data_IF_718412089169
#
_entry.id   IF_718412089169
#
_cell.length_a   1.000
_cell.length_b   1.000
_cell.length_c   1.000
_cell.angle_alpha   90.00
_cell.angle_beta   90.00
_cell.angle_gamma   90.00
#
_symmetry.space_group_name_H-M   'P 1'
#
loop_
_entity.id
_entity.type
_entity.pdbx_description
1 polymer ?
#
# COMPACT_ATOMS: atom_id res chain seq x y z
N UNK A 1 -46.35 -52.83 -2.84
CA UNK A 1 -46.03 -51.71 -2.67
C UNK A 1 -44.52 -51.47 -2.78
N UNK A 2 -43.78 -51.47 -3.87
CA UNK A 2 -42.64 -51.39 -3.84
C UNK A 2 -42.55 -49.75 -3.71
N UNK A 3 -40.75 -49.53 -2.77
CA UNK A 3 -40.54 -48.39 -2.38
C UNK A 3 -39.08 -48.50 -3.23
N UNK A 4 -39.54 -47.11 -4.08
CA UNK A 4 -38.12 -46.72 -4.61
C UNK A 4 -37.17 -45.85 -3.72
N UNK A 5 -35.20 -46.19 -3.51
CA UNK A 5 -35.23 -45.23 -2.68
C UNK A 5 -34.59 -44.46 -3.76
N UNK A 6 -35.06 -42.96 -3.44
CA UNK A 6 -34.44 -41.74 -4.41
C UNK A 6 -33.24 -41.40 -3.97
N UNK A 7 -32.80 -40.57 -4.25
CA UNK A 7 -31.31 -39.43 -4.57
C UNK A 7 -29.88 -39.55 -4.21
N UNK A 8 -29.32 -40.87 -4.60
CA UNK A 8 -27.87 -41.15 -4.35
C UNK A 8 -27.62 -40.94 -5.46
N UNK A 9 -28.03 -40.82 -6.72
CA UNK A 9 -27.84 -41.29 -8.20
C UNK A 9 -27.22 -39.36 -8.34
N UNK A 10 -27.85 -38.36 -8.07
CA UNK A 10 -27.94 -37.06 -8.60
C UNK A 10 -27.27 -36.40 -8.19
N UNK A 11 -26.53 -36.72 -6.63
CA UNK A 11 -24.85 -36.22 -6.12
C UNK A 11 -23.75 -36.72 -6.80
N UNK A 12 -24.05 -37.20 -7.43
CA UNK A 12 -22.82 -38.05 -7.43
C UNK A 12 -22.28 -37.44 -8.96
N UNK A 13 -22.99 -36.88 -9.95
CA UNK A 13 -23.16 -36.22 -11.40
C UNK A 13 -22.84 -34.96 -11.01
N UNK A 14 -23.46 -34.13 -10.41
CA UNK A 14 -22.65 -33.11 -9.78
C UNK A 14 -21.81 -32.91 -9.37
N UNK A 15 -21.06 -33.86 -8.32
CA UNK A 15 -19.81 -33.78 -8.11
C UNK A 15 -18.63 -33.85 -9.55
N UNK A 16 -19.07 -34.93 -10.51
CA UNK A 16 -18.39 -35.21 -11.07
C UNK A 16 -18.23 -33.92 -12.40
N UNK A 17 -19.09 -33.10 -12.36
CA UNK A 17 -19.39 -31.84 -13.10
C UNK A 17 -18.44 -31.18 -12.63
N UNK A 18 -18.41 -30.95 -11.32
CA UNK A 18 -17.82 -29.61 -10.60
C UNK A 18 -16.17 -30.15 -10.67
N UNK A 19 -16.08 -31.51 -10.48
CA UNK A 19 -14.30 -31.48 -10.44
C UNK A 19 -14.09 -31.95 -12.06
N UNK A 20 -14.76 -31.98 -13.12
CA UNK A 20 -14.04 -32.03 -14.28
C UNK A 20 -13.84 -30.54 -14.72
N UNK A 21 -14.97 -29.44 -14.53
CA UNK A 21 -14.94 -27.91 -14.53
C UNK A 21 -13.64 -27.23 -14.08
N UNK A 22 -13.37 -27.50 -12.85
CA UNK A 22 -12.29 -27.60 -11.61
C UNK A 22 -11.50 -27.81 -12.25
N UNK A 23 -10.81 -28.78 -12.57
CA UNK A 23 -9.96 -29.28 -13.60
C UNK A 23 -9.41 -28.75 -14.86
N UNK A 24 -10.60 -28.65 -15.26
CA UNK A 24 -10.35 -27.38 -16.72
C UNK A 24 -9.74 -26.18 -16.28
N UNK A 25 -10.50 -25.67 -15.49
CA UNK A 25 -10.15 -24.55 -15.11
C UNK A 25 -8.68 -24.20 -14.36
N UNK A 26 -8.51 -24.97 -14.00
CA UNK A 26 -7.58 -25.27 -13.51
C UNK A 26 -5.76 -25.45 -14.21
N UNK A 27 -6.56 -26.36 -14.71
CA UNK A 27 -5.49 -26.37 -16.45
C UNK A 27 -5.11 -25.66 -17.26
N UNK A 28 -6.26 -24.79 -17.38
CA UNK A 28 -6.15 -23.52 -18.30
C UNK A 28 -5.65 -22.65 -17.04
N UNK A 29 -5.68 -22.18 -16.14
CA UNK A 29 -5.36 -21.34 -15.50
C UNK A 29 -3.16 -21.72 -15.47
N UNK A 30 -3.07 -23.15 -15.41
CA UNK A 30 -1.31 -23.09 -15.26
C UNK A 30 -1.09 -23.29 -16.44
N UNK A 31 -1.44 -23.63 -17.29
CA UNK A 31 -0.81 -23.40 -18.52
C UNK A 31 -1.38 -21.84 -19.37
N UNK A 32 -1.58 -21.17 -19.04
CA UNK A 32 -1.60 -19.72 -18.80
C UNK A 32 -0.49 -18.91 -18.30
N UNK A 33 -0.41 -19.07 -16.79
CA UNK A 33 0.50 -18.68 -16.30
C UNK A 33 1.72 -19.16 -16.67
N UNK A 34 2.04 -20.22 -16.76
CA UNK A 34 3.12 -20.84 -17.81
C UNK A 34 3.83 -20.06 -18.72
N UNK A 35 2.63 -20.04 -19.86
CA UNK A 35 2.77 -18.92 -21.17
C UNK A 35 3.05 -17.84 -21.03
N UNK A 36 2.77 -16.87 -19.77
CA UNK A 36 3.31 -15.62 -19.42
C UNK A 36 4.30 -15.85 -18.70
N UNK A 37 4.83 -17.00 -17.97
CA UNK A 37 6.09 -16.85 -18.15
C UNK A 37 7.00 -17.31 -18.77
N UNK A 38 6.52 -17.89 -19.50
CA UNK A 38 7.58 -18.20 -20.76
C UNK A 38 7.64 -17.24 -21.81
N UNK A 39 7.01 -16.29 -22.60
CA UNK A 39 6.56 -15.41 -23.51
C UNK A 39 7.29 -14.62 -23.78
N UNK A 40 7.89 -13.64 -22.43
CA UNK A 40 8.85 -12.70 -22.50
C UNK A 40 10.35 -13.05 -22.35
N UNK A 41 10.78 -14.20 -22.63
CA UNK A 41 11.94 -14.71 -22.42
C UNK A 41 12.42 -14.49 -23.97
N UNK A 42 10.89 -14.75 -25.31
CA UNK A 42 11.42 -14.45 -26.80
C UNK A 42 11.91 -13.29 -26.90
N UNK A 43 11.35 -11.90 -25.77
CA UNK A 43 11.79 -10.86 -26.41
C UNK A 43 12.83 -10.50 -25.66
N UNK A 44 13.71 -11.39 -24.87
CA UNK A 44 14.75 -11.34 -24.29
C UNK A 44 14.45 -10.65 -22.69
N UNK A 45 13.27 -10.53 -22.02
CA UNK A 45 13.82 -10.66 -20.74
C UNK A 45 13.85 -11.62 -20.18
N UNK A 46 14.44 -11.61 -19.06
CA UNK A 46 14.71 -12.44 -17.80
C UNK A 46 13.64 -13.22 -17.05
N UNK A 47 13.65 -14.07 -16.59
CA UNK A 47 12.42 -15.11 -15.88
C UNK A 47 13.28 -15.76 -14.49
N UNK A 48 12.98 -15.06 -13.14
CA UNK A 48 13.53 -15.14 -12.13
C UNK A 48 12.94 -15.85 -10.94
N UNK A 49 13.36 -16.98 -10.92
CA UNK A 49 11.98 -17.66 -9.31
C UNK A 49 12.49 -17.43 -8.31
N UNK A 50 11.77 -16.84 -7.91
CA UNK A 50 12.25 -16.00 -5.95
C UNK A 50 12.32 -17.00 -4.84
N UNK A 51 13.31 -17.12 -4.35
CA UNK A 51 14.15 -18.56 -3.39
C UNK A 51 13.84 -17.31 -1.73
N UNK A 52 14.00 -16.15 -1.79
CA UNK A 52 13.68 -16.14 -0.36
C UNK A 52 12.08 -15.16 -0.43
N UNK A 53 11.43 -15.33 1.20
CA UNK A 53 10.62 -14.69 1.58
C UNK A 53 11.25 -13.38 1.91
N UNK A 54 11.92 -12.46 1.62
CA UNK A 54 12.85 -11.31 1.93
C UNK A 54 11.54 -10.20 1.03
N UNK A 55 11.10 -10.41 0.17
CA UNK A 55 10.02 -9.51 -0.38
C UNK A 55 8.88 -9.37 0.01
N UNK A 56 8.12 -10.83 0.50
CA UNK A 56 6.72 -10.45 1.23
C UNK A 56 6.96 -9.53 2.12
N UNK A 57 5.37 -8.96 1.81
CA UNK A 57 4.48 -9.58 1.48
C UNK A 57 4.08 -9.68 -0.19
N UNK A 58 4.52 -8.49 -0.98
CA UNK A 58 4.59 -8.26 -1.96
C UNK A 58 5.31 -9.15 -3.44
N UNK A 59 5.98 -10.47 -3.34
CA UNK A 59 6.31 -11.11 -3.74
C UNK A 59 7.11 -12.24 -3.22
N UNK A 60 6.13 -13.52 -2.99
CA UNK A 60 6.33 -14.99 -2.22
C UNK A 60 7.75 -15.36 -2.61
N UNK A 61 8.25 -16.14 -1.70
CA UNK A 61 8.95 -17.90 -2.26
C UNK A 61 8.10 -18.23 -3.31
N UNK A 62 9.09 -18.78 -4.39
CA UNK A 62 8.08 -19.41 -5.86
C UNK A 62 7.26 -19.29 -6.92
N UNK A 63 7.43 -17.28 -6.80
CA UNK A 63 6.84 -16.63 -7.40
C UNK A 63 8.08 -16.41 -8.45
N UNK A 64 7.26 -16.24 -9.91
CA UNK A 64 8.49 -16.08 -10.93
C UNK A 64 7.73 -14.02 -10.92
N UNK A 65 9.32 -13.43 -11.60
CA UNK A 65 9.64 -12.02 -12.02
C UNK A 65 10.40 -12.24 -13.29
N UNK A 66 9.64 -11.93 -13.51
CA UNK A 66 10.15 -10.95 -15.08
C UNK A 66 10.46 -9.86 -15.21
N UNK A 67 11.93 -9.59 -15.80
CA UNK A 67 13.20 -8.39 -15.58
C UNK A 67 12.98 -8.34 -16.79
N UNK A 68 12.78 -7.05 -17.21
CA UNK A 68 12.77 -5.85 -18.34
C UNK A 68 14.48 -6.36 -17.99
N UNK A 69 15.04 -6.28 -19.35
CA UNK A 69 16.85 -5.60 -19.58
C UNK A 69 16.92 -4.14 -19.01
N UNK A 70 17.56 -4.40 -18.35
CA UNK A 70 17.91 -2.34 -17.85
C UNK A 70 19.24 -2.35 -19.29
N UNK A 71 19.08 -1.59 -20.40
CA UNK A 71 19.58 -1.05 -20.85
C UNK A 71 20.32 0.08 -20.31
N UNK A 72 21.91 0.29 -20.62
CA UNK A 72 22.74 0.91 -19.94
C UNK A 72 22.10 3.05 -19.92
N UNK A 73 20.81 3.04 -20.58
CA UNK A 73 20.55 4.51 -20.85
C UNK A 73 19.77 4.77 -19.71
N UNK A 74 19.09 3.73 -19.16
CA UNK A 74 17.67 3.64 -18.69
C UNK A 74 17.91 4.34 -17.11
N UNK A 75 17.62 5.32 -16.46
CA UNK A 75 17.71 5.75 -15.11
C UNK A 75 16.66 5.07 -14.10
N UNK A 76 17.40 4.45 -13.33
CA UNK A 76 16.98 3.93 -12.81
C UNK A 76 16.13 4.50 -11.31
N UNK A 77 14.96 4.03 -11.14
CA UNK A 77 13.59 4.46 -10.60
C UNK A 77 13.87 3.98 -9.22
N UNK A 78 13.48 4.99 -8.18
CA UNK A 78 13.50 4.95 -6.79
C UNK A 78 12.16 4.08 -6.76
N UNK A 79 12.30 3.20 -5.60
CA UNK A 79 10.75 2.81 -5.06
C UNK A 79 10.54 1.01 -6.04
N UNK A 80 11.19 1.24 -7.22
CA UNK A 80 11.17 0.06 -8.12
C UNK A 80 12.05 -1.45 -7.74
N UNK A 81 11.15 -2.34 -7.95
CA UNK A 81 12.20 -3.64 -7.61
C UNK A 81 13.15 -3.85 -9.06
N UNK A 82 14.41 -4.67 -8.75
CA UNK A 82 15.41 -4.81 -9.62
C UNK A 82 15.85 -6.03 -9.25
N UNK A 83 16.24 -6.75 -10.43
CA UNK A 83 17.28 -8.01 -10.33
C UNK A 83 18.32 -7.58 -10.81
N UNK A 84 19.87 -7.98 -9.78
CA UNK A 84 20.82 -7.52 -9.63
C UNK A 84 22.33 -8.88 -9.34
N UNK A 85 22.92 -8.48 -9.56
CA UNK A 85 23.99 -9.08 -8.98
C UNK A 85 24.01 -8.67 -7.28
N UNK A 86 24.41 -9.77 -6.45
CA UNK A 86 24.27 -9.85 -5.43
C UNK A 86 25.58 -9.31 -4.50
N UNK A 87 26.02 -7.92 -4.51
CA UNK A 87 27.30 -7.49 -3.88
C UNK A 87 27.81 -7.69 -2.85
N UNK A 88 27.54 -8.58 -2.01
CA UNK A 88 27.85 -9.19 -0.58
C UNK A 88 27.65 -10.36 -1.05
N UNK A 89 27.35 -11.19 -2.02
CA UNK A 89 27.43 -12.46 -2.36
C UNK A 89 27.83 -12.92 -3.67
N UNK A 90 28.78 -12.67 -4.04
CA UNK A 90 29.55 -12.95 -5.39
C UNK A 90 29.01 -14.08 -6.17
N UNK A 91 28.14 -14.13 -7.60
CA UNK A 91 27.33 -15.14 -8.46
C UNK A 91 26.28 -15.47 -7.88
N UNK A 92 25.21 -14.67 -7.06
CA UNK A 92 24.04 -15.20 -6.62
C UNK A 92 23.38 -13.95 -6.91
N UNK A 93 22.03 -14.11 -8.10
CA UNK A 93 21.32 -12.92 -8.03
C UNK A 93 20.28 -12.21 -6.84
N UNK A 94 20.09 -11.07 -6.47
CA UNK A 94 18.95 -10.21 -5.69
C UNK A 94 17.88 -9.76 -6.08
N UNK A 95 16.60 -9.85 -5.31
CA UNK A 95 15.70 -9.13 -6.32
C UNK A 95 15.16 -8.50 -4.88
N UNK A 96 15.15 -6.83 -4.97
CA UNK A 96 14.88 -6.32 -4.20
C UNK A 96 14.51 -4.87 -4.63
N UNK A 97 13.69 -3.58 -3.49
CA UNK A 97 13.46 -2.85 -4.02
C UNK A 97 14.82 -2.21 -4.10
N UNK A 98 14.76 -1.14 -5.03
CA UNK A 98 15.40 0.27 -4.85
C UNK A 98 14.99 1.42 -3.66
N UNK A 99 15.43 1.55 -2.91
CA UNK A 99 14.80 2.50 -1.97
C UNK A 99 15.13 3.95 -1.47
N UNK A 100 16.40 4.34 -2.10
CA UNK A 100 17.38 5.49 -1.82
C UNK A 100 18.28 5.39 -3.36
N UNK A 101 18.80 6.60 -3.56
CA UNK A 101 19.88 6.83 -4.70
C UNK A 101 21.02 7.55 -3.95
N UNK A 102 22.17 7.28 -3.31
CA UNK A 102 22.96 8.01 -3.25
C UNK A 102 24.05 8.63 -3.55
N UNK A 103 24.75 9.49 -2.74
CA UNK A 103 25.10 10.95 -3.50
C UNK A 103 26.59 10.70 -4.14
N UNK A 104 27.06 9.35 -4.07
CA UNK A 104 28.02 8.91 -4.64
C UNK A 104 27.59 8.23 -6.06
N UNK A 105 26.24 7.89 -6.33
CA UNK A 105 25.31 7.66 -7.58
C UNK A 105 25.04 6.59 -7.37
N UNK A 106 25.27 5.58 -6.42
CA UNK A 106 24.95 4.34 -6.00
C UNK A 106 23.69 4.12 -5.61
N UNK A 107 22.89 3.18 -5.13
CA UNK A 107 21.69 2.46 -4.71
C UNK A 107 21.62 1.78 -3.80
N UNK A 108 20.87 2.41 -2.42
CA UNK A 108 20.22 1.26 -1.64
C UNK A 108 19.39 0.62 -1.67
N UNK A 109 19.56 -0.94 -1.27
CA UNK A 109 18.09 -1.85 -1.72
C UNK A 109 17.68 -1.95 -0.06
N UNK A 110 16.48 -2.81 -0.46
CA UNK A 110 15.55 -3.59 0.62
C UNK A 110 14.94 -4.78 0.19
N UNK A 111 14.71 -5.44 0.66
CA UNK A 111 13.81 -6.73 0.62
C UNK A 111 12.71 -5.95 1.30
N UNK A 112 11.29 -5.93 0.87
CA UNK A 112 9.80 -5.54 1.32
C UNK A 112 9.39 -6.07 2.62
N UNK A 113 10.09 -7.31 3.29
CA UNK A 113 10.09 -7.61 4.23
C UNK A 113 11.48 -7.77 5.72
N UNK A 114 12.18 -6.98 4.88
CA UNK A 114 13.54 -6.18 5.61
C UNK A 114 12.94 -5.33 6.26
N UNK A 115 13.06 -5.03 7.75
CA UNK A 115 13.21 -3.71 8.66
C UNK A 115 14.69 -2.84 7.93
N UNK A 116 15.54 -3.59 7.73
CA UNK A 116 16.70 -2.70 7.70
C UNK A 116 17.31 -3.23 6.54
N UNK A 117 18.28 -1.91 5.41
CA UNK A 117 18.48 -1.57 4.02
C UNK A 117 19.62 -2.79 4.14
N UNK A 118 19.57 -3.27 2.74
CA UNK A 118 21.37 -3.84 2.15
C UNK A 118 22.48 -2.61 2.23
N UNK A 119 23.05 -3.54 3.32
CA UNK A 119 24.31 -2.44 4.15
C UNK A 119 25.33 -2.06 2.54
N UNK A 120 25.25 -3.41 1.96
CA UNK A 120 26.34 -3.12 0.45
C UNK A 120 25.72 -2.19 -0.85
N UNK A 121 26.11 -1.02 -0.82
CA UNK A 121 25.19 -0.49 -2.20
C UNK A 121 25.39 -1.14 -3.36
N UNK A 122 24.22 -0.91 -4.09
CA UNK A 122 23.96 -1.06 -5.22
C UNK A 122 24.72 -0.61 -6.31
N UNK A 123 25.61 -0.60 -7.10
CA UNK A 123 26.04 -0.26 -8.51
C UNK A 123 25.25 -0.42 -9.36
N UNK A 124 25.14 0.69 -10.19
CA UNK A 124 24.35 0.98 -11.41
C UNK A 124 24.84 -0.49 -12.20
N UNK A 125 25.87 -0.75 -12.41
CA UNK A 125 26.49 -1.54 -13.48
C UNK A 125 26.19 -3.29 -13.18
N UNK A 126 26.23 -3.21 -11.71
CA UNK A 126 25.45 -4.63 -11.13
C UNK A 126 23.61 -5.49 -11.72
N UNK A 127 23.13 -3.72 -12.12
CA UNK A 127 21.75 -4.22 -12.24
C UNK A 127 21.16 -4.49 -13.78
N UNK A 128 20.89 -6.17 -13.42
CA UNK A 128 20.72 -6.53 -14.73
C UNK A 128 19.11 -6.22 -15.27
N UNK A 129 18.00 -6.14 -14.52
CA UNK A 129 16.78 -6.10 -15.23
C UNK A 129 16.08 -5.40 -14.11
N UNK A 130 14.97 -4.75 -14.21
CA UNK A 130 13.64 -4.16 -13.48
C UNK A 130 12.86 -5.42 -13.60
N UNK A 131 12.13 -5.58 -12.79
CA UNK A 131 11.33 -6.19 -12.64
C UNK A 131 9.64 -5.88 -12.68
N UNK A 132 9.15 -6.31 -13.99
CA UNK A 132 7.83 -5.68 -14.73
C UNK A 132 6.79 -6.66 -13.98
N UNK A 133 6.70 -7.68 -14.34
CA UNK A 133 5.87 -8.66 -14.35
C UNK A 133 5.58 -9.92 -12.78
N UNK A 134 5.05 -9.52 -12.43
CA UNK A 134 5.27 -11.01 -11.15
C UNK A 134 4.04 -12.18 -12.12
N UNK A 135 4.64 -13.62 -11.85
CA UNK A 135 3.73 -14.69 -12.71
C UNK A 135 3.47 -15.38 -10.93
N UNK A 136 2.90 -16.06 -10.18
CA UNK A 136 2.53 -16.54 -8.92
C UNK A 136 2.75 -17.75 -9.25
N UNK A 137 2.92 -18.84 -8.59
CA UNK A 137 2.56 -20.21 -8.79
C UNK A 137 3.29 -21.08 -9.23
N UNK A 138 3.42 -20.55 -10.66
CA UNK A 138 4.55 -21.38 -11.46
C UNK A 138 5.94 -21.58 -11.07
N UNK A 139 6.51 -20.69 -10.44
CA UNK A 139 8.15 -20.80 -9.93
C UNK A 139 7.97 -22.28 -8.91
N UNK A 140 6.92 -22.42 -7.96
CA UNK A 140 6.64 -23.80 -6.86
C UNK A 140 7.30 -25.05 -6.80
N UNK A 141 7.19 -24.96 -7.96
CA UNK A 141 8.30 -26.83 -8.47
C UNK A 141 9.26 -26.81 -8.12
N UNK A 142 9.68 -25.61 -8.81
CA UNK A 142 11.38 -25.01 -9.01
C UNK A 142 12.04 -24.89 -8.05
N UNK A 143 11.41 -24.40 -6.84
CA UNK A 143 11.23 -23.57 -5.78
C UNK A 143 11.70 -25.35 -4.20
N UNK A 144 10.48 -25.92 -4.43
CA UNK A 144 10.51 -27.13 -3.79
C UNK A 144 11.69 -27.87 -4.23
N UNK A 145 11.62 -27.81 -5.46
CA UNK A 145 12.99 -28.53 -6.11
C UNK A 145 14.53 -28.41 -5.70
N UNK A 146 14.57 -27.16 -5.49
CA UNK A 146 15.77 -26.50 -4.81
C UNK A 146 15.92 -26.47 -3.52
N UNK A 147 14.73 -26.51 -2.77
CA UNK A 147 14.73 -26.49 -1.55
C UNK A 147 14.96 -28.61 -0.44
N UNK A 148 14.62 -28.66 -1.46
CA UNK A 148 14.51 -29.97 -1.44
C UNK A 148 13.33 -30.48 -0.58
N UNK A 149 12.46 -29.60 -0.92
CA UNK A 149 10.89 -29.79 -0.13
C UNK A 149 10.25 -30.90 -1.06
N UNK A 150 10.08 -32.31 -1.27
CA UNK A 150 9.94 -33.52 -2.33
C UNK A 150 8.47 -33.61 -1.68
N UNK A 151 7.94 -33.42 -0.55
CA UNK A 151 6.52 -33.38 -0.17
C UNK A 151 5.34 -32.45 -1.15
N UNK A 152 5.79 -31.81 -0.84
CA UNK A 152 4.74 -30.95 -2.00
C UNK A 152 4.85 -30.42 -3.20
N UNK A 153 6.00 -31.24 -3.33
CA UNK A 153 6.24 -31.00 -5.06
C UNK A 153 5.59 -32.29 -5.71
N UNK A 154 5.65 -33.74 -5.21
CA UNK A 154 5.19 -34.60 -5.41
C UNK A 154 3.51 -34.71 -5.13
N UNK A 155 3.11 -34.39 -4.13
CA UNK A 155 1.53 -34.15 -4.22
C UNK A 155 0.69 -32.94 -4.94
N UNK A 156 1.60 -32.25 -5.56
CA UNK A 156 1.36 -31.11 -6.74
C UNK A 156 1.23 -31.77 -7.90
N UNK A 157 2.44 -32.51 -8.21
CA UNK A 157 2.89 -33.39 -9.26
C UNK A 157 1.60 -34.28 -9.42
N UNK A 158 1.64 -34.89 -8.53
CA UNK A 158 0.12 -35.82 -8.66
C UNK A 158 -1.40 -35.30 -8.90
N UNK A 159 -1.86 -34.02 -8.14
CA UNK A 159 -2.50 -33.35 -8.26
C UNK A 159 -3.10 -33.00 -9.83
N UNK A 160 -2.16 -32.02 -9.85
CA UNK A 160 -1.91 -31.46 -11.63
C UNK A 160 -2.08 -32.50 -12.27
N UNK A 161 -1.57 -34.04 -12.30
CA UNK A 161 -1.45 -34.88 -13.16
C UNK A 161 -2.76 -35.53 -13.34
N UNK A 162 -3.91 -35.50 -11.89
CA UNK A 162 -4.94 -35.91 -11.92
C UNK A 162 -6.03 -35.28 -12.72
N UNK A 163 -5.45 -33.59 -12.36
CA UNK A 163 -6.69 -32.27 -12.96
C UNK A 163 -6.17 -32.22 -14.63
N UNK A 164 -5.35 -32.68 -15.09
CA UNK A 164 -4.97 -33.20 -16.35
C UNK A 164 -5.42 -34.03 -17.13
N UNK A 165 -6.06 -35.17 -16.26
CA UNK A 165 -6.46 -36.42 -16.68
C UNK A 165 -8.36 -36.01 -16.90
N UNK A 166 -8.49 -35.70 -15.51
CA UNK A 166 -10.28 -35.05 -15.17
C UNK A 166 -10.65 -34.21 -16.84
N UNK A 167 -9.64 -33.19 -16.61
CA UNK A 167 -10.13 -32.51 -17.86
C UNK A 167 -10.33 -33.10 -19.13
N UNK A 168 -9.33 -33.77 -18.84
CA UNK A 168 -9.69 -34.33 -20.77
C UNK A 168 -11.15 -34.70 -20.92
N UNK A 169 -11.52 -35.43 -19.73
CA UNK A 169 -12.96 -36.06 -19.98
C UNK A 169 -14.29 -35.35 -20.69
N UNK A 170 -15.04 -36.79 -21.35
CA UNK A 170 -15.76 -35.85 -22.14
C UNK A 170 -16.86 -36.15 -20.97
N UNK A 171 -18.04 -35.17 -20.46
CA UNK A 171 -19.20 -34.70 -19.47
C UNK A 171 -20.05 -35.43 -20.43
N UNK A 172 -20.46 -36.73 -21.03
CA UNK A 172 -21.80 -37.49 -21.31
C UNK A 172 -22.88 -37.18 -20.41
N UNK A 173 -23.35 -35.63 -21.41
CA UNK A 173 -24.61 -35.74 -20.86
C UNK A 173 -25.74 -36.61 -21.42
N UNK A 174 -26.45 -37.99 -20.65
CA UNK A 174 -27.11 -39.15 -21.03
C UNK A 174 -28.08 -38.53 -21.87
N UNK A 175 -27.75 -38.85 -22.92
CA UNK A 175 -29.14 -39.20 -23.98
C UNK A 175 -29.10 -41.60 -23.77
N UNK A 176 -30.35 -41.76 -23.59
CA UNK A 176 -30.22 -43.13 -23.43
C UNK A 176 -30.61 -44.16 -24.21
N UNK A 177 -29.17 -45.37 -24.49
CA UNK A 177 -29.29 -46.11 -25.19
C UNK A 177 -28.68 -46.17 -26.81
N UNK A 178 -27.67 -47.19 -26.51
CA UNK A 178 -27.22 -48.81 -27.54
C UNK A 178 -26.10 -49.16 -26.88
N UNK A 179 -26.17 -50.40 -26.19
CA UNK A 179 -24.61 -51.08 -26.41
C UNK A 179 -24.42 -51.86 -27.55
N UNK A 180 -22.89 -51.21 -27.99
CA UNK A 180 -21.96 -52.21 -28.43
C UNK A 180 -20.30 -51.77 -28.33
N UNK A 181 -19.43 -52.51 -28.06
CA UNK A 181 -18.08 -52.37 -28.36
C UNK A 181 -17.36 -51.88 -27.38
N UNK A 182 -16.60 -52.89 -26.53
CA UNK A 182 -15.44 -52.48 -26.06
C UNK A 182 -14.60 -51.92 -26.77
N UNK A 183 -14.15 -50.14 -26.89
CA UNK A 183 -12.50 -49.96 -26.90
C UNK A 183 -11.84 -49.59 -26.07
N UNK A 184 -11.44 -50.05 -24.69
CA UNK A 184 -10.23 -49.64 -24.11
C UNK A 184 -9.46 -48.86 -24.72
N UNK A 185 -9.40 -47.61 -24.47
CA UNK A 185 -8.53 -46.27 -24.69
C UNK A 185 -7.45 -46.58 -24.11
N UNK A 186 -6.65 -46.64 -23.96
CA UNK A 186 -5.70 -47.07 -23.38
C UNK A 186 -4.95 -45.69 -23.49
N UNK A 187 -5.01 -44.94 -22.68
CA UNK A 187 -4.72 -42.81 -22.63
C UNK A 187 -3.53 -43.16 -22.47
N UNK A 188 -2.82 -43.44 -22.75
CA UNK A 188 -1.07 -43.78 -22.39
C UNK A 188 -0.82 -42.30 -21.98
N UNK A 189 -0.35 -41.62 -20.66
CA UNK A 189 -0.04 -40.42 -20.53
C UNK A 189 1.72 -40.14 -20.37
N UNK A 190 2.25 -40.00 -21.41
CA UNK A 190 3.53 -40.18 -21.53
C UNK A 190 3.72 -38.37 -20.95
N UNK A 191 3.86 -38.35 -19.89
CA UNK A 191 4.13 -36.87 -18.91
C UNK A 191 6.00 -36.68 -19.68
N UNK A 192 5.81 -36.22 -20.60
CA UNK A 192 7.20 -35.58 -21.03
C UNK A 192 7.45 -34.35 -20.12
N UNK A 193 8.27 -34.13 -19.22
CA UNK A 193 8.73 -32.70 -18.71
C UNK A 193 9.67 -32.12 -19.51
N UNK A 194 9.28 -31.29 -20.60
CA UNK A 194 10.10 -30.19 -20.83
C UNK A 194 10.57 -29.11 -19.82
N UNK A 195 11.30 -29.87 -19.15
CA UNK A 195 12.62 -28.35 -18.31
C UNK A 195 13.05 -27.68 -19.62
N UNK A 196 12.55 -26.64 -19.87
CA UNK A 196 13.40 -25.48 -20.83
C UNK A 196 14.77 -25.28 -20.20
N UNK A 197 15.96 -26.18 -19.98
CA UNK A 197 16.93 -25.23 -20.36
C UNK A 197 17.76 -24.89 -21.27
N UNK A 198 18.01 -24.17 -22.04
CA UNK A 198 18.88 -23.76 -22.87
C UNK A 198 18.28 -24.19 -24.56
N UNK A 199 17.93 -22.97 -25.29
CA UNK A 199 18.31 -22.60 -26.44
C UNK A 199 17.18 -23.38 -27.32
N UNK A 200 16.35 -22.19 -28.55
CA UNK A 200 15.96 -22.22 -29.80
C UNK A 200 15.04 -23.04 -30.49
N UNK A 201 13.96 -22.32 -31.28
CA UNK A 201 12.78 -22.43 -32.33
C UNK A 201 11.84 -22.46 -32.28
N UNK A 202 11.62 -21.31 -33.57
CA UNK A 202 10.26 -20.38 -33.99
C UNK A 202 8.90 -21.71 -34.07
N UNK A 203 7.76 -21.28 -33.91
CA UNK A 203 6.72 -21.08 -34.00
C UNK A 203 5.38 -20.78 -33.86
N UNK A 204 4.95 -19.92 -34.80
CA UNK A 204 3.67 -19.04 -34.66
C UNK A 204 2.16 -19.73 -33.79
N UNK A 205 1.32 -19.04 -33.51
CA UNK A 205 -0.28 -19.02 -33.27
C UNK A 205 -0.68 -18.13 -33.63
N UNK A 206 -1.69 -17.54 -34.95
CA UNK A 206 -2.27 -16.55 -34.68
C UNK A 206 -3.91 -16.31 -34.57
N UNK A 207 -4.52 -16.07 -33.75
CA UNK A 207 -5.79 -15.87 -33.31
C UNK A 207 -5.94 -14.73 -33.71
N UNK A 208 -6.90 -14.16 -34.50
CA UNK A 208 -7.92 -13.41 -35.28
C UNK A 208 -8.76 -13.10 -34.45
N UNK A 209 -8.66 -11.61 -33.45
CA UNK A 209 -10.12 -11.38 -33.72
C UNK A 209 -9.79 -9.17 -33.37
N UNK A 210 -10.11 -8.82 -34.49
CA UNK A 210 -10.18 -7.42 -34.57
C UNK A 210 -10.96 -6.54 -33.79
N UNK A 211 -10.57 -6.06 -32.75
CA UNK A 211 -11.81 -4.63 -32.00
C UNK A 211 -11.60 -3.51 -32.66
N UNK A 212 -12.43 -3.39 -33.46
CA UNK A 212 -12.23 -2.08 -34.07
C UNK A 212 -12.62 -1.09 -32.87
N UNK A 213 -12.09 -0.61 -31.89
CA UNK A 213 -12.01 0.56 -31.16
C UNK A 213 -10.66 1.51 -31.39
N UNK A 214 -10.07 1.77 -31.88
CA UNK A 214 -8.71 2.40 -31.83
C UNK A 214 -9.31 3.28 -30.44
N UNK A 215 -9.77 3.27 -29.72
CA UNK A 215 -9.75 4.40 -28.83
C UNK A 215 -9.60 3.47 -27.21
N UNK A 216 -9.41 2.86 -26.94
CA UNK A 216 -8.81 1.85 -25.80
C UNK A 216 -7.44 1.53 -25.33
N UNK A 217 -6.99 3.21 -25.10
CA UNK A 217 -5.37 3.21 -24.83
C UNK A 217 -5.68 2.21 -22.94
N UNK A 218 -5.32 1.20 -22.90
CA UNK A 218 -5.17 0.85 -21.38
C UNK A 218 -3.86 0.92 -20.85
N UNK A 219 -3.94 1.78 -20.72
CA UNK A 219 -3.18 2.51 -19.23
C UNK A 219 -3.79 1.79 -18.22
N UNK A 220 -2.60 0.90 -17.62
CA UNK A 220 -2.49 0.69 -16.20
C UNK A 220 -2.75 1.90 -15.76
N UNK A 221 -3.86 2.06 -15.06
CA UNK A 221 -4.11 3.40 -13.59
C UNK A 221 -3.02 3.30 -13.11
N UNK A 222 -1.74 3.86 -12.43
CA UNK A 222 -1.62 4.25 -11.88
C UNK A 222 -2.57 4.84 -10.71
N UNK A 223 -3.44 4.37 -10.12
CA UNK A 223 -3.51 5.31 -8.56
C UNK A 223 -2.72 5.99 -8.61
N UNK A 224 -2.24 7.03 -9.48
CA UNK A 224 -1.35 8.25 -8.48
C UNK A 224 -2.59 8.98 -7.58
N UNK A 225 -1.33 8.98 -6.16
CA UNK A 225 -2.01 9.36 -5.10
C UNK A 225 -1.18 11.05 -5.87
N UNK A 226 -1.59 11.69 -6.23
CA UNK A 226 -1.36 13.11 -6.62
C UNK A 226 -0.73 13.70 -5.23
N UNK A 227 -1.61 14.00 -4.06
CA UNK A 227 -1.69 14.34 -3.18
C UNK A 227 -0.88 13.91 -1.97
N UNK A 228 -0.46 12.36 -1.63
CA UNK A 228 0.68 11.56 -1.09
C UNK A 228 1.58 12.35 -1.64
N UNK A 229 2.26 11.96 -3.25
CA UNK A 229 3.06 12.32 -3.75
C UNK A 229 3.44 13.55 -3.60
N UNK A 230 2.74 14.44 -3.44
CA UNK A 230 2.92 16.10 -3.12
C UNK A 230 3.10 16.73 -1.97
N UNK A 231 2.64 15.83 -1.22
CA UNK A 231 3.07 15.67 0.58
C UNK A 231 4.55 15.08 0.91
N UNK A 232 4.97 13.67 -0.01
CA UNK A 232 5.98 13.01 0.59
C UNK A 232 7.43 13.67 0.03
N UNK A 233 6.79 14.84 -1.10
CA UNK A 233 7.88 15.61 -2.00
C UNK A 233 8.50 16.40 -0.60
N UNK A 234 8.11 17.20 -0.26
CA UNK A 234 8.27 17.83 1.26
C UNK A 234 8.62 17.39 2.10
N UNK A 235 9.11 16.32 2.71
CA UNK A 235 9.83 15.27 3.51
C UNK A 235 9.16 15.22 4.60
N UNK A 236 8.07 15.35 4.72
CA UNK A 236 7.65 15.10 6.36
C UNK A 236 7.97 14.50 7.43
N UNK A 237 8.07 14.67 8.70
CA UNK A 237 8.72 13.85 9.51
C UNK A 237 7.72 13.02 9.67
N UNK A 238 6.20 12.69 9.40
CA UNK A 238 5.62 11.62 9.44
C UNK A 238 4.06 12.10 8.63
N UNK A 239 3.98 10.90 7.73
CA UNK A 239 2.72 11.01 7.19
C UNK A 239 1.61 9.45 7.69
N UNK A 240 0.58 9.55 8.48
CA UNK A 240 -0.42 8.94 8.60
C UNK A 240 -1.52 9.27 7.54
N UNK A 241 -1.93 8.33 6.77
CA UNK A 241 -2.44 8.21 5.60
C UNK A 241 -4.31 7.61 6.34
N UNK A 242 -4.36 7.12 7.47
CA UNK A 242 -5.54 6.66 8.50
C UNK A 242 -6.04 5.66 7.38
N UNK A 243 -5.79 4.46 6.62
CA UNK A 243 -6.21 3.62 5.66
C UNK A 243 -6.33 2.47 6.31
N UNK A 244 -6.45 2.05 7.30
CA UNK A 244 -6.42 1.07 8.17
C UNK A 244 -8.06 0.55 8.11
N UNK A 245 -7.61 -0.79 8.05
CA UNK A 245 -9.46 -1.32 8.36
C UNK A 245 -9.55 -1.12 10.19
N UNK A 246 -10.81 -1.53 10.20
CA UNK A 246 -11.52 -1.53 11.49
C UNK A 246 -10.55 -2.51 12.70
N UNK A 247 -10.29 -1.95 13.70
CA UNK A 247 -9.59 -3.10 14.60
C UNK A 247 -8.43 -3.30 14.57
N UNK A 248 -7.34 -2.23 13.68
CA UNK A 248 -6.11 -2.11 13.75
C UNK A 248 -5.86 -0.99 15.23
N UNK A 249 -4.82 -1.21 15.46
CA UNK A 249 -4.23 -0.61 16.64
C UNK A 249 -2.88 -0.17 16.74
N UNK A 250 -2.70 0.70 15.29
CA UNK A 250 -1.37 1.16 14.99
C UNK A 250 -1.22 1.92 13.53
N UNK A 251 -1.34 3.57 13.57
CA UNK A 251 -1.64 4.30 12.23
C UNK A 251 -0.17 3.71 11.52
N UNK A 252 -0.01 3.57 10.34
CA UNK A 252 1.08 3.45 10.09
C UNK A 252 1.77 4.69 8.87
N UNK A 253 3.01 4.51 9.02
CA UNK A 253 3.76 6.16 8.62
C UNK A 253 4.35 5.86 6.99
N UNK A 254 4.08 6.64 6.08
CA UNK A 254 3.88 6.42 4.92
C UNK A 254 5.37 7.36 4.45
N UNK A 255 5.96 8.26 5.42
CA UNK A 255 6.96 8.77 4.80
C UNK A 255 8.64 8.25 4.94
N UNK A 256 8.16 6.40 5.14
CA UNK A 256 9.55 5.71 5.52
C UNK A 256 10.36 6.29 6.92
N UNK A 257 10.06 6.97 7.58
CA UNK A 257 10.26 7.41 8.72
C UNK A 257 10.25 6.33 10.51
N UNK A 258 9.22 5.58 9.93
CA UNK A 258 8.62 4.39 11.01
C UNK A 258 8.55 5.26 11.82
N UNK A 259 7.48 6.63 12.23
CA UNK A 259 6.91 7.37 13.17
C UNK A 259 5.62 6.95 13.40
N UNK A 260 5.60 5.81 13.70
CA UNK A 260 4.06 5.17 14.03
C UNK A 260 3.08 6.32 14.58
N UNK A 261 1.76 5.78 15.13
CA UNK A 261 0.69 6.00 15.57
C UNK A 261 -0.04 4.97 16.30
N UNK A 262 -0.72 5.80 17.70
CA UNK A 262 -1.32 4.06 18.63
C UNK A 262 -2.57 5.14 18.44
N UNK A 263 -3.43 4.16 17.74
CA UNK A 263 -5.16 4.28 17.55
C UNK A 263 -5.91 4.24 19.19
N UNK A 264 -6.39 5.02 19.18
CA UNK A 264 -6.94 5.28 20.61
C UNK A 264 -8.71 4.75 20.79
N UNK A 265 -9.61 4.42 22.13
CA UNK A 265 -11.01 3.87 22.16
C UNK A 265 -11.96 5.17 21.33
N UNK A 266 -11.23 6.55 21.50
CA UNK A 266 -12.28 7.26 20.50
C UNK A 266 -12.15 7.23 18.94
N UNK A 267 -11.56 6.68 18.42
CA UNK A 267 -10.95 5.95 17.09
C UNK A 267 -12.11 5.19 16.52
N UNK A 268 -12.30 5.63 15.46
CA UNK A 268 -13.10 4.57 14.17
C UNK A 268 -12.63 4.43 13.48
N UNK A 269 -12.33 3.42 12.61
CA UNK A 269 -11.30 3.64 11.60
C UNK A 269 -12.18 3.03 10.24
N UNK A 270 -11.98 2.80 8.66
CA UNK A 270 -12.60 2.67 7.76
C UNK A 270 -13.86 3.23 7.46
N UNK A 271 -13.96 4.32 7.45
CA UNK A 271 -14.27 5.23 7.11
C UNK A 271 -14.47 5.94 5.61
N UNK A 272 -15.74 6.71 5.03
CA UNK A 272 -14.94 6.85 3.71
C UNK A 272 -14.19 8.11 3.74
N UNK A 273 -12.92 8.04 2.84
CA UNK A 273 -12.16 9.03 2.88
C UNK A 273 -12.45 10.29 2.31
N UNK A 274 -11.56 11.35 2.52
CA UNK A 274 -11.87 12.63 2.55
C UNK A 274 -11.41 13.32 0.87
N UNK A 275 -10.20 12.75 0.38
CA UNK A 275 -9.61 13.22 -0.95
C UNK A 275 -10.53 12.51 -2.01
N UNK A 276 -11.35 13.56 -3.02
CA UNK A 276 -11.62 12.84 -4.67
C UNK A 276 -10.83 12.08 -5.39
N UNK A 277 -10.16 12.30 -5.30
CA UNK A 277 -8.86 11.64 -6.44
C UNK A 277 -7.72 10.41 -5.87
N UNK A 278 -7.89 10.44 -4.46
CA UNK A 278 -6.74 10.01 -3.82
C UNK A 278 -7.85 8.67 -2.93
N UNK A 279 -8.20 7.60 -3.47
CA UNK A 279 -9.24 6.37 -2.88
C UNK A 279 -8.45 5.59 -1.86
N UNK A 280 -8.68 6.60 -0.50
CA UNK A 280 -8.54 6.02 1.18
C UNK A 280 -9.59 5.79 1.83
N UNK A 281 -9.28 5.71 3.22
CA UNK A 281 -10.37 5.47 4.05
C UNK A 281 -9.95 6.31 5.25
N UNK A 282 -10.72 7.05 6.05
CA UNK A 282 -10.55 7.90 7.27
C UNK A 282 -10.81 7.36 8.56
N UNK A 283 -10.33 8.29 9.09
CA UNK A 283 -10.64 7.82 10.67
C UNK A 283 -12.10 8.63 10.93
N UNK A 284 -13.08 8.58 12.04
CA UNK A 284 -13.98 9.73 12.82
C UNK A 284 -13.54 9.57 14.41
N UNK A 285 -13.85 10.04 15.02
CA UNK A 285 -13.95 10.42 16.48
C UNK A 285 -14.80 10.74 17.11
N UNK A 286 -15.50 10.20 18.24
CA UNK A 286 -16.64 10.88 19.03
C UNK A 286 -15.96 11.11 20.40
N UNK A 287 -15.00 12.07 20.23
CA UNK A 287 -14.59 13.04 21.43
C UNK A 287 -13.58 12.09 22.27
N UNK A 288 -12.19 13.17 22.31
CA UNK A 288 -11.68 12.75 23.02
C UNK A 288 -10.02 12.32 22.30
N UNK A 289 -9.17 11.91 22.84
CA UNK A 289 -8.02 11.53 22.05
C UNK A 289 -8.40 9.92 21.22
N UNK A 290 -7.96 10.39 19.73
CA UNK A 290 -8.26 9.33 18.77
C UNK A 290 -7.34 8.51 18.46
N UNK A 291 -6.22 9.34 18.00
CA UNK A 291 -4.24 9.14 17.35
C UNK A 291 -3.52 9.64 18.43
N UNK A 292 -2.68 8.86 18.62
CA UNK A 292 -0.91 9.19 18.97
C UNK A 292 -0.49 9.24 18.79
N UNK A 293 1.23 9.67 18.55
CA UNK A 293 2.31 9.35 18.51
C UNK A 293 2.89 8.19 19.45
N UNK A 294 3.17 6.84 18.82
CA UNK A 294 4.07 6.05 19.52
C UNK A 294 5.26 6.38 20.18
N UNK A 295 6.24 7.16 19.24
CA UNK A 295 6.96 7.78 20.13
C UNK A 295 7.16 9.24 19.85
N UNK A 296 8.46 10.08 20.69
CA UNK A 296 8.07 11.19 21.24
C UNK A 296 8.42 11.82 19.94
N UNK A 297 7.68 13.33 19.30
CA UNK A 297 7.94 13.96 18.48
C UNK A 297 8.73 14.83 18.17
N UNK A 298 9.37 15.24 19.62
CA UNK A 298 10.08 16.71 20.14
C UNK A 298 9.15 17.49 19.38
N UNK A 299 9.35 18.89 20.31
CA UNK A 299 8.78 20.39 20.44
C UNK A 299 8.96 20.87 19.14
N UNK A 300 9.03 21.24 17.72
CA UNK A 300 10.09 21.71 17.09
C UNK A 300 9.44 23.30 17.36
N UNK A 301 10.22 24.20 17.15
CA UNK A 301 9.83 25.83 17.42
C UNK A 301 9.35 25.95 16.05
N UNK A 302 10.03 25.81 14.73
CA UNK A 302 9.76 26.47 13.58
C UNK A 302 8.99 24.73 13.08
N UNK A 303 7.62 24.39 12.76
CA UNK A 303 7.09 23.16 12.19
C UNK A 303 5.93 23.67 11.53
N UNK A 304 5.54 22.59 10.51
CA UNK A 304 4.00 22.76 9.81
C UNK A 304 3.11 21.74 10.05
N UNK A 305 1.78 21.44 10.41
CA UNK A 305 0.86 20.64 10.81
C UNK A 305 -0.35 20.54 9.66
N UNK A 306 -0.65 19.75 9.16
CA UNK A 306 -1.53 18.73 7.66
C UNK A 306 -2.52 18.42 8.17
N UNK A 307 -3.37 18.77 7.95
CA UNK A 307 -4.45 17.24 7.67
C UNK A 307 -5.99 17.76 7.25
N UNK A 308 -6.65 16.53 6.66
CA UNK A 308 -7.96 17.01 6.12
C UNK A 308 -8.85 16.81 7.43
N UNK A 309 -9.82 17.65 7.64
CA UNK A 309 -11.23 17.02 8.52
C UNK A 309 -12.32 17.32 8.14
N UNK A 310 -13.73 16.94 8.56
CA UNK A 310 -14.79 17.18 8.61
C UNK A 310 -15.39 17.17 9.59
N UNK A 311 -16.02 18.37 10.03
CA UNK A 311 -16.99 18.81 10.90
C UNK A 311 -18.34 18.73 10.51
N UNK A 312 -19.18 18.66 11.96
CA UNK A 312 -20.83 18.67 11.54
C UNK A 312 -21.26 20.41 12.80
N UNK A 313 -21.63 20.85 12.34
CA UNK A 313 -21.69 22.37 12.81
C UNK A 313 -21.85 22.20 14.42
N UNK A 314 -21.46 23.71 15.09
CA UNK A 314 -20.92 23.09 16.36
C UNK A 314 -19.85 21.93 17.09
N UNK A 315 -19.55 21.49 16.60
CA UNK A 315 -18.35 20.04 16.49
C UNK A 315 -17.26 21.43 17.26
N UNK A 316 -16.85 20.99 17.92
CA UNK A 316 -15.34 22.05 18.96
C UNK A 316 -14.22 21.02 19.43
N UNK A 317 -13.56 21.42 19.46
CA UNK A 317 -12.27 20.76 20.60
C UNK A 317 -10.90 21.06 19.98
N UNK A 318 -10.18 19.60 19.99
CA UNK A 318 -8.67 20.01 19.92
C UNK A 318 -8.93 18.97 18.37
N UNK A 319 -7.91 19.49 17.01
CA UNK A 319 -7.84 18.98 15.84
C UNK A 319 -6.91 17.88 16.17
N UNK A 320 -5.63 18.67 16.17
CA UNK A 320 -4.01 17.97 16.45
C UNK A 320 -3.47 18.92 17.20
N UNK A 321 -2.58 18.76 17.84
CA UNK A 321 -1.62 19.42 18.61
C UNK A 321 -0.70 18.57 19.20
N UNK A 322 0.55 19.29 19.81
CA UNK A 322 1.57 18.70 20.48
C UNK A 322 1.32 18.65 21.86
N UNK A 323 1.32 17.39 22.89
CA UNK A 323 1.13 17.68 24.37
C UNK A 323 2.23 16.10 25.08
N UNK A 324 2.50 16.80 26.08
CA UNK A 324 3.80 16.25 27.13
C UNK A 324 3.02 14.39 27.36
N UNK A 325 2.00 13.96 27.07
CA UNK A 325 1.73 12.60 26.97
C UNK A 325 1.10 12.06 26.13
N UNK A 326 1.66 10.64 25.89
CA UNK A 326 0.83 9.95 24.71
C UNK A 326 -0.77 9.44 25.60
N UNK A 327 -0.64 9.41 26.87
CA UNK A 327 -2.16 8.44 27.39
C UNK A 327 -3.74 9.47 27.02
N UNK A 328 -4.60 8.78 26.92
CA UNK A 328 -5.91 9.48 27.20
C UNK A 328 -6.08 10.07 28.48
N UNK A 329 -6.45 11.03 28.11
CA UNK A 329 -6.72 12.45 29.18
C UNK A 329 -6.17 13.55 28.58
N UNK A 330 -6.31 15.12 29.57
CA UNK A 330 -5.88 16.36 29.18
C UNK A 330 -4.04 15.67 29.28
N UNK A 331 -3.26 16.56 28.54
CA UNK A 331 -1.84 16.44 28.85
C UNK A 331 -1.34 17.52 29.92
N UNK A 332 -0.69 17.25 30.62
CA UNK A 332 0.31 18.17 31.84
C UNK A 332 0.34 19.39 30.59
N UNK A 333 1.15 19.46 30.02
CA UNK A 333 1.63 20.47 29.07
C UNK A 333 1.30 20.13 27.47
N UNK A 334 0.56 21.59 27.26
CA UNK A 334 0.49 21.61 25.79
C UNK A 334 0.27 22.94 24.95
N UNK A 335 0.69 23.15 23.97
CA UNK A 335 0.98 24.97 23.47
C UNK A 335 1.27 25.00 22.04
N UNK A 336 0.91 24.25 21.38
CA UNK A 336 1.05 24.15 19.85
C UNK A 336 0.23 23.42 19.37
N UNK A 337 -1.58 23.64 19.66
CA UNK A 337 -2.69 22.99 19.11
C UNK A 337 -3.62 23.76 18.41
N UNK A 338 -4.19 22.90 17.47
CA UNK A 338 -5.04 23.63 16.28
C UNK A 338 -6.13 23.33 17.28
N UNK A 339 -7.52 23.85 17.41
CA UNK A 339 -8.49 23.43 17.78
C UNK A 339 -9.49 24.32 16.95
N UNK A 340 -10.74 23.44 17.06
CA UNK A 340 -12.05 24.03 16.32
C UNK A 340 -13.13 24.90 17.58
N UNK A 341 -13.42 26.04 17.33
CA UNK A 341 -14.20 26.31 18.27
C UNK A 341 -15.74 26.46 18.12
N UNK A 342 -16.75 26.42 19.30
CA UNK A 342 -17.53 26.40 19.34
C UNK A 342 -18.69 27.35 17.73
N UNK A 343 -18.05 28.33 17.86
CA UNK A 343 -18.20 29.34 16.87
C UNK A 343 -17.67 28.73 14.82
N UNK A 344 -17.37 27.32 15.27
CA UNK A 344 -16.85 27.25 13.76
C UNK A 344 -15.56 27.57 13.33
N UNK A 345 -14.63 28.58 13.74
CA UNK A 345 -13.91 28.87 13.80
C UNK A 345 -12.80 28.32 13.87
N UNK A 346 -11.60 28.05 13.13
CA UNK A 346 -9.85 26.75 13.69
C UNK A 346 -9.23 28.65 14.31
N UNK A 347 -9.06 27.70 15.69
CA UNK A 347 -7.91 28.45 16.41
C UNK A 347 -6.38 27.27 16.26
N UNK A 348 -5.41 28.11 16.90
CA UNK A 348 -3.93 27.96 16.84
C UNK A 348 -3.38 28.92 18.17
N UNK A 349 -2.60 27.47 19.04
CA UNK A 349 -1.39 28.48 19.78
C UNK A 349 -1.95 27.87 21.00
N UNK A 350 -1.42 28.81 21.63
CA UNK A 350 -1.36 28.40 23.60
C UNK A 350 -2.99 29.19 23.97
N UNK A 351 -3.14 27.96 25.03
CA UNK A 351 -4.37 28.26 26.06
C UNK A 351 -4.51 28.60 26.94
N UNK A 352 -2.74 28.82 27.62
CA UNK A 352 -2.49 28.90 29.05
C UNK A 352 -1.73 29.94 29.27
N UNK A 353 -0.66 30.48 28.56
CA UNK A 353 0.46 31.49 28.64
C UNK A 353 -0.41 32.77 29.15
N UNK A 354 -0.23 34.03 30.09
CA UNK A 354 -0.32 35.35 29.70
C UNK A 354 0.24 36.37 29.73
N UNK A 355 0.25 37.13 28.65
CA UNK A 355 -1.02 37.44 27.93
C UNK A 355 -0.76 35.93 26.83
N UNK A 356 -2.18 36.07 26.62
CA UNK A 356 -2.72 34.76 25.32
C UNK A 356 -2.45 35.59 24.15
N UNK A 357 -2.02 34.98 22.84
CA UNK A 357 -1.88 35.07 21.80
C UNK A 357 -1.80 33.69 21.09
N UNK A 358 -3.48 33.76 20.60
CA UNK A 358 -4.16 32.80 19.73
C UNK A 358 -4.38 33.26 18.75
N UNK A 359 -4.32 33.09 17.30
CA UNK A 359 -4.40 32.96 16.24
C UNK A 359 -6.08 32.71 16.29
N UNK A 360 -6.99 33.38 15.36
CA UNK A 360 -8.33 32.67 14.56
C UNK A 360 -8.71 32.73 13.51
N UNK A 361 -9.07 32.27 12.54
CA UNK A 361 -9.81 32.30 11.24
C UNK A 361 -11.01 33.04 11.60
N UNK A 362 -11.16 34.21 10.45
CA UNK A 362 -12.39 34.96 10.25
C UNK A 362 -13.41 34.13 10.03
N UNK A 363 -13.66 33.17 9.23
CA UNK A 363 -14.68 31.89 9.28
C UNK A 363 -14.95 30.86 9.90
N UNK A 364 -15.81 30.23 9.45
CA UNK A 364 -16.28 29.30 10.01
C UNK A 364 -15.99 27.70 9.12
N UNK A 365 -15.76 26.45 10.06
CA UNK A 365 -15.56 25.57 9.04
C UNK A 365 -15.68 24.27 9.48
N UNK A 366 -16.66 24.22 10.04
CA UNK A 366 -18.18 22.99 10.76
C UNK A 366 -18.99 23.53 9.93
N UNK A 367 -18.71 22.64 8.73
CA UNK A 367 -20.38 23.44 7.34
C UNK A 367 -20.80 21.29 7.03
N UNK A 368 -20.11 20.47 7.54
CA UNK A 368 -20.12 19.02 7.46
C UNK A 368 -19.04 18.78 5.88
N UNK A 369 -18.26 19.64 5.28
CA UNK A 369 -17.58 19.16 3.95
C UNK A 369 -15.99 19.29 4.44
N UNK A 370 -15.28 17.94 3.63
CA UNK A 370 -13.78 18.19 3.95
C UNK A 370 -13.14 19.08 3.77
N UNK A 371 -12.29 20.41 5.31
CA UNK A 371 -11.48 20.98 4.40
C UNK A 371 -9.93 20.39 5.34
N UNK A 372 -8.74 20.99 3.84
CA UNK A 372 -7.39 20.67 4.12
C UNK A 372 -7.08 22.04 5.01
N UNK A 373 -6.63 21.39 6.00
CA UNK A 373 -5.91 22.16 6.66
C UNK A 373 -4.10 22.37 7.13
N UNK A 374 -3.42 23.36 6.97
CA UNK A 374 -1.97 23.94 7.24
C UNK A 374 -1.70 24.87 8.08
N UNK A 375 -1.25 24.37 9.47
CA UNK A 375 -0.80 25.54 10.41
C UNK A 375 0.77 25.38 9.80
N UNK A 376 1.57 26.64 9.39
CA UNK A 376 2.76 26.74 8.99
C UNK A 376 3.04 27.97 10.42
N UNK A 377 3.98 27.26 11.22
CA UNK A 377 4.89 28.17 12.53
C UNK A 377 6.17 28.25 12.83
N UNK A 378 7.26 29.38 12.28
CA UNK A 378 8.41 29.59 12.65
C UNK A 378 9.00 30.81 13.78
N UNK A 379 10.06 30.20 14.31
CA UNK A 379 9.91 31.61 15.30
C UNK A 379 10.77 32.82 15.01
N UNK A 380 10.13 33.34 15.91
CA UNK A 380 10.11 34.92 15.49
C UNK A 380 10.36 36.03 16.57
N UNK A 381 10.87 37.39 16.36
CA UNK A 381 11.37 37.92 17.08
C UNK A 381 10.62 38.22 18.44
N UNK A 382 11.35 38.53 19.72
CA UNK A 382 11.28 38.50 21.40
C UNK A 382 10.45 37.10 21.60
N UNK A 383 11.09 35.83 20.71
CA UNK A 383 10.56 34.59 21.14
C UNK A 383 9.04 33.95 21.14
N UNK A 384 8.30 34.64 20.19
CA UNK A 384 6.96 34.24 20.12
C UNK A 384 7.06 33.64 18.32
N UNK A 385 6.05 33.22 17.96
CA UNK A 385 6.21 32.38 16.61
C UNK A 385 5.51 33.41 15.53
N UNK A 386 5.75 33.12 14.50
CA UNK A 386 5.22 33.73 13.45
C UNK A 386 3.93 32.96 12.60
N UNK A 387 3.05 32.42 12.78
CA UNK A 387 2.33 31.99 12.51
C UNK A 387 0.99 31.70 11.52
N UNK A 388 0.86 31.64 10.69
CA UNK A 388 -0.31 31.45 9.41
C UNK A 388 -0.79 30.15 9.36
N UNK A 389 -2.35 30.04 9.40
CA UNK A 389 -3.23 29.59 9.24
C UNK A 389 -3.45 29.05 7.73
N UNK A 390 -3.59 28.33 7.14
CA UNK A 390 -4.44 27.68 5.87
C UNK A 390 -5.34 26.98 5.29
N UNK A 391 -6.51 27.35 4.76
CA UNK A 391 -7.42 26.42 4.78
C UNK A 391 -7.68 26.59 3.00
N UNK A 392 -8.13 25.20 2.76
CA UNK A 392 -8.14 25.03 1.60
C UNK A 392 -7.26 25.34 0.35
N UNK A 393 -6.04 25.61 0.68
CA UNK A 393 -5.25 25.75 -0.05
C UNK A 393 -4.43 27.61 0.20
N UNK A 394 -5.59 28.33 0.93
CA UNK A 394 -5.34 29.72 0.57
C UNK A 394 -5.26 30.15 2.34
N UNK A 395 -4.63 31.54 2.53
CA UNK A 395 -4.15 31.76 3.92
C UNK A 395 -5.35 32.48 4.44
N UNK A 396 -5.96 31.72 5.96
CA UNK A 396 -6.92 32.40 6.33
C UNK A 396 -6.72 33.20 7.56
N UNK A 397 -5.50 33.29 7.74
CA UNK A 397 -5.16 33.50 8.71
C UNK A 397 -3.52 33.99 9.25
N UNK A 398 -2.76 35.22 9.53
CA UNK A 398 -1.73 34.99 9.67
C UNK A 398 -1.39 36.39 11.18
N UNK A 399 -0.20 36.03 12.19
CA UNK A 399 -0.46 36.82 13.25
C UNK A 399 0.81 36.41 14.31
N UNK A 400 1.18 36.49 14.95
CA UNK A 400 2.18 36.48 16.44
C UNK A 400 1.37 35.50 17.10
N UNK A 401 1.76 34.25 17.60
CA UNK A 401 1.01 33.43 18.65
C UNK A 401 2.24 33.33 19.93
N UNK A 402 1.63 32.79 20.80
CA UNK A 402 2.50 33.04 21.99
C UNK A 402 3.70 31.89 22.01
N UNK A 403 5.05 32.64 22.74
CA UNK A 403 6.24 31.68 22.44
C UNK A 403 5.65 30.08 22.93
N UNK A 404 6.35 29.29 22.56
CA UNK A 404 6.33 27.72 22.49
C UNK A 404 7.51 27.66 23.68
N UNK A 405 7.15 26.11 24.41
CA UNK A 405 7.94 25.58 25.24
C UNK A 405 8.63 24.12 24.43
N UNK A 406 10.01 24.28 25.44
CA UNK A 406 10.74 22.67 24.77
C UNK A 406 10.38 22.13 26.18
N UNK A 407 9.59 20.72 25.65
CA UNK A 407 9.00 19.61 26.58
C UNK A 407 9.42 18.21 25.30
N UNK A 408 9.32 17.24 25.81
CA UNK A 408 9.23 15.53 25.18
C UNK A 408 7.36 15.93 24.80
N UNK A 409 7.03 15.55 23.65
CA UNK A 409 5.50 15.74 23.21
C UNK A 409 5.11 14.55 22.30
N UNK A 410 4.30 14.49 22.34
CA UNK A 410 3.32 13.64 21.18
C UNK A 410 2.74 14.24 20.40
N UNK A 411 2.74 13.53 19.15
CA UNK A 411 1.40 14.72 18.23
C UNK A 411 -0.16 13.64 18.66
N UNK A 412 -0.69 14.65 19.00
CA UNK A 412 -2.39 13.88 18.98
C UNK A 412 -3.43 14.40 18.54
N UNK A 413 -4.14 13.72 18.10
CA UNK A 413 -5.05 13.92 17.50
C UNK A 413 -6.33 13.59 17.76
N UNK A 414 -7.81 14.69 17.77
CA UNK A 414 -8.86 14.53 18.44
C UNK A 414 -9.08 14.85 20.28
N UNK A 415 -7.65 14.97 20.89
CA UNK A 415 -7.64 14.83 22.00
C UNK A 415 -6.60 16.01 22.22
N UNK A 416 -7.12 16.35 23.80
CA UNK A 416 -5.83 17.91 24.34
C UNK A 416 -6.84 18.61 25.38
N UNK A 417 -6.11 19.59 25.98
CA UNK A 417 -6.58 19.91 27.13
C UNK A 417 -7.71 21.45 27.02
N UNK A 418 -8.58 21.06 27.99
CA UNK A 418 -10.23 22.10 27.79
C UNK A 418 -11.10 20.85 27.96
N UNK A 419 -12.50 21.76 27.90
CA UNK A 419 -14.05 20.75 28.05
C UNK A 419 -14.68 20.20 26.69
N UNK A 420 -14.27 20.55 26.03
CA UNK A 420 -14.48 20.58 24.50
C UNK A 420 -13.84 19.15 24.00
N UNK A 421 -14.12 18.27 23.07
CA UNK A 421 -14.29 16.80 22.47
C UNK A 421 -14.17 17.31 21.31
N UNK A 422 -13.86 17.15 20.18
CA UNK A 422 -13.69 16.80 18.68
C UNK A 422 -14.49 15.96 18.57
N UNK A 423 -15.17 16.20 17.56
CA UNK A 423 -16.24 14.96 17.27
C UNK A 423 -16.51 15.37 15.60
N UNK A 424 -15.81 14.40 14.42
CA UNK A 424 -15.80 14.41 13.21
C UNK A 424 -14.90 13.41 12.56
N UNK A 425 -14.70 13.98 11.00
CA UNK A 425 -14.15 12.78 10.84
C UNK A 425 -12.45 13.43 10.55
N UNK A 426 -11.21 12.79 10.33
CA UNK A 426 -9.32 13.33 9.91
C UNK A 426 -9.29 12.38 9.29
N UNK A 427 -8.75 12.40 8.43
CA UNK A 427 -8.11 11.63 7.42
C UNK A 427 -6.64 12.60 6.76
N UNK A 428 -5.51 12.18 6.57
CA UNK A 428 -4.10 12.35 5.94
C UNK A 428 -3.28 13.35 6.98
N UNK A 429 -3.06 12.89 8.12
CA UNK A 429 -2.17 14.02 8.76
C UNK A 429 -0.78 13.34 9.09
N UNK A 430 0.00 14.60 8.66
CA UNK A 430 1.32 15.02 8.40
C UNK A 430 1.47 16.15 8.95
N UNK A 431 2.83 16.03 9.70
CA UNK A 431 3.70 16.76 10.76
C UNK A 431 4.95 16.83 9.69
N UNK A 432 5.73 18.57 9.69
CA UNK A 432 7.29 18.91 9.41
C UNK A 432 7.38 19.47 10.10
N UNK A 433 8.77 19.19 10.41
CA UNK A 433 9.84 19.69 11.07
C UNK A 433 10.57 21.01 10.43
N UNK A 434 9.73 21.17 9.43
CA UNK A 434 10.37 22.41 8.54
C UNK A 434 8.98 23.41 8.51
N UNK A 435 8.81 24.91 7.94
CA UNK A 435 7.75 26.07 7.28
C UNK A 435 7.87 25.30 6.09
N UNK A 436 6.34 24.78 5.70
CA UNK A 436 5.55 24.90 4.13
C UNK A 436 5.90 26.42 3.59
N UNK A 437 6.05 26.49 2.56
CA UNK A 437 5.83 27.71 2.06
C UNK A 437 4.51 27.62 1.42
N UNK A 438 3.66 29.08 1.37
CA UNK A 438 2.15 29.16 0.47
C UNK A 438 2.23 28.33 -0.67
N UNK A 439 3.11 28.73 -1.51
CA UNK A 439 3.01 27.49 -2.78
C UNK A 439 3.25 26.49 -2.72
N UNK A 440 3.83 25.68 -1.85
CA UNK A 440 3.72 24.40 -1.39
C UNK A 440 2.68 23.71 -0.68
N UNK A 441 1.71 24.68 -0.10
CA UNK A 441 0.74 23.99 0.63
C UNK A 441 -0.48 24.11 -0.10
N UNK A 442 -0.28 25.50 -1.65
CA UNK A 442 -1.63 25.52 -2.27
C UNK A 442 -1.06 23.91 -3.05
N UNK A 443 -0.01 23.71 -3.38
CA UNK A 443 0.29 22.64 -4.49
C UNK A 443 -0.15 21.00 -4.00
N UNK A 444 -0.04 21.27 -2.03
CA UNK A 444 -0.99 19.57 -1.96
C UNK A 444 -2.38 20.01 -2.02
N UNK A 445 -2.77 21.10 -1.65
CA UNK A 445 -4.61 21.34 -2.21
C UNK A 445 -4.73 21.08 -3.33
N UNK A 446 -3.76 21.63 -4.25
CA UNK A 446 -4.49 21.16 -5.79
C UNK A 446 -4.51 20.11 -6.67
N UNK A 447 -3.38 18.74 -5.29
CA UNK A 447 -3.28 17.73 -5.82
C UNK A 447 -4.20 16.77 -4.66
N UNK A 448 -5.35 17.27 -4.56
CA UNK A 448 -6.49 16.54 -4.03
C UNK A 448 -7.31 15.25 -5.02
#
# INVERSE_FOLDING_TARGET
>A
MRTSPPDAAAGSGWTRLLLVLGSRAYRAMLLTLTVVAAAPLVAGWGSYVVASASMEPSIAPGDVVLGRPSATDHRVRVGRVYVFDDPARGGRLLVHRVVERRDDGDYTTAGDANDVTDITPLEPAAIRAQAILLVPLVGLPVHWARTRDWLPLLVWILASSAAFVLAGQRLDTQRPSRPRGSRTAVATAVAVGAVAAGTAGSAGATFTDRTTASGSEWTAGAWAQPYVGAVLADSPRFLWLLDETAGTATAQDRSGNAFLGDYEPAAVLGRPGGLPNNPGTSMTTSGGLALTSAYTAGSPATHSMELWFRAAPRSAGPLIGFGSSATPGAPPQEDRVVRLAPSGQITYGDWDSNPRSLIATPGAYDDDVWHHLVVVSTAANGGRQSTVVYVDGVARASSLTSKVDDYASHVRVGGGSGTATFSGSVDNVAVYHSALSAGRVAAHWAAR
#
